data_IF_546299533235
#
_entry.id   IF_546299533235
#
_cell.length_a   1.000
_cell.length_b   1.000
_cell.length_c   1.000
_cell.angle_alpha   90.00
_cell.angle_beta   90.00
_cell.angle_gamma   90.00
#
_symmetry.space_group_name_H-M   'P 1'
#
loop_
_entity.id
_entity.type
_entity.pdbx_description
1 polymer ?
#
# COMPACT_ATOMS: atom_id res chain seq x y z
N UNK A 1 -6.70 21.22 32.31
CA UNK A 1 -5.93 20.24 31.94
C UNK A 1 -6.32 18.91 31.44
N UNK A 2 -7.27 18.13 32.25
CA UNK A 2 -7.67 16.55 32.21
C UNK A 2 -8.37 17.08 30.78
N UNK A 3 -9.17 17.92 29.94
CA UNK A 3 -9.90 17.81 29.14
C UNK A 3 -9.36 18.46 27.48
N UNK A 4 -8.02 18.99 27.63
CA UNK A 4 -7.26 19.67 27.13
C UNK A 4 -6.28 17.99 26.61
N UNK A 5 -5.91 17.41 27.81
CA UNK A 5 -5.25 15.92 27.54
C UNK A 5 -6.05 14.94 26.34
N UNK A 6 -7.83 14.91 26.66
CA UNK A 6 -7.74 13.92 25.84
C UNK A 6 -8.24 14.30 24.48
N UNK A 7 -8.45 15.47 24.63
CA UNK A 7 -8.70 16.21 22.99
C UNK A 7 -7.64 16.08 21.84
N UNK A 8 -6.59 16.29 22.95
CA UNK A 8 -4.96 15.78 21.91
C UNK A 8 -4.83 14.55 21.76
N UNK A 9 -5.36 13.53 21.86
CA UNK A 9 -5.04 11.97 21.51
C UNK A 9 -5.67 11.44 20.30
N UNK A 10 -7.04 12.22 20.17
CA UNK A 10 -7.94 12.02 18.86
C UNK A 10 -7.61 12.33 17.79
N UNK A 11 -6.50 13.75 17.88
CA UNK A 11 -5.90 14.17 16.75
C UNK A 11 -5.00 13.26 15.90
N UNK A 12 -4.18 12.35 16.75
CA UNK A 12 -3.04 11.31 16.27
C UNK A 12 -3.88 10.24 15.08
N UNK A 13 -4.87 9.62 15.60
CA UNK A 13 -5.73 8.38 15.15
C UNK A 13 -5.93 8.09 13.63
N UNK A 14 -6.02 9.30 13.05
CA UNK A 14 -6.77 9.51 11.91
C UNK A 14 -5.32 9.10 10.62
N UNK A 15 -4.26 9.37 10.99
CA UNK A 15 -3.02 8.95 9.99
C UNK A 15 -2.93 7.06 9.57
N UNK A 16 -4.23 6.89 9.90
CA UNK A 16 -3.97 4.72 10.06
C UNK A 16 -4.39 4.58 8.67
N UNK A 17 -5.40 5.63 8.04
CA UNK A 17 -6.00 5.12 6.43
C UNK A 17 -4.93 5.77 5.54
N UNK A 18 -3.47 5.22 5.34
CA UNK A 18 -2.62 5.30 4.00
C UNK A 18 -2.35 4.38 3.78
N UNK A 19 -2.96 4.18 2.56
CA UNK A 19 -2.65 2.38 1.84
C UNK A 19 -0.90 2.56 1.71
N UNK A 20 -0.51 1.01 2.15
CA UNK A 20 1.05 1.14 2.19
C UNK A 20 1.47 0.93 0.41
N UNK A 21 2.78 2.15 0.66
CA UNK A 21 3.05 2.31 -0.94
C UNK A 21 3.06 1.21 -1.95
N UNK A 22 3.07 1.39 -3.45
CA UNK A 22 3.09 0.33 -4.21
C UNK A 22 1.55 -0.85 -4.29
N UNK A 23 0.92 -1.31 -2.85
CA UNK A 23 -0.37 -2.13 -3.43
C UNK A 23 -0.94 -1.35 -3.94
N UNK A 24 -2.02 -2.68 -4.92
CA UNK A 24 -2.94 -2.22 -5.71
C UNK A 24 -3.98 -0.96 -5.21
N UNK A 25 -4.41 -1.26 -3.64
CA UNK A 25 -4.89 -0.10 -2.75
C UNK A 25 -4.54 1.62 -3.55
N UNK A 26 -3.35 1.13 -3.27
CA UNK A 26 -2.38 2.68 -3.22
C UNK A 26 -2.38 3.12 -4.25
N UNK A 27 -2.10 2.19 -5.23
CA UNK A 27 -2.07 2.80 -7.03
C UNK A 27 -3.06 3.20 -7.22
N UNK A 28 -4.56 2.86 -7.18
CA UNK A 28 -5.82 2.74 -7.27
C UNK A 28 -6.18 4.16 -6.65
N UNK A 29 -5.73 4.42 -5.44
CA UNK A 29 -6.03 5.62 -4.78
C UNK A 29 -5.13 7.01 -4.96
N UNK A 30 -4.20 6.72 -5.03
CA UNK A 30 -3.24 7.12 -5.73
C UNK A 30 -3.16 7.92 -7.23
N UNK A 31 -4.12 6.86 -8.31
CA UNK A 31 -4.45 7.36 -9.75
C UNK A 31 -5.58 8.30 -9.77
N UNK A 32 -6.52 8.06 -8.89
CA UNK A 32 -7.58 8.84 -8.57
C UNK A 32 -7.44 10.27 -7.76
N UNK A 33 -6.41 10.50 -7.21
CA UNK A 33 -6.31 11.70 -6.57
C UNK A 33 -5.65 12.79 -7.32
N UNK A 34 -6.38 14.03 -7.26
CA UNK A 34 -5.40 15.35 -7.87
C UNK A 34 -3.88 15.24 -8.23
N UNK A 35 -3.47 15.50 -9.32
CA UNK A 35 -2.06 15.50 -9.84
C UNK A 35 -1.04 16.60 -9.18
N UNK A 36 -1.61 17.62 -8.24
CA UNK A 36 -1.22 19.33 -7.90
C UNK A 36 -0.94 18.47 -5.85
N UNK A 37 -1.76 17.48 -5.87
CA UNK A 37 -1.23 17.12 -4.81
C UNK A 37 -0.39 15.82 -4.64
N UNK A 38 0.60 15.80 -5.55
CA UNK A 38 0.81 14.25 -5.88
C UNK A 38 2.66 15.33 -5.21
N UNK A 39 3.37 14.47 -4.40
CA UNK A 39 4.72 14.83 -4.22
C UNK A 39 5.76 14.17 -5.43
N UNK A 40 7.07 14.94 -5.57
CA UNK A 40 7.94 14.45 -5.98
C UNK A 40 8.43 12.78 -6.01
N UNK A 41 7.94 12.29 -4.92
CA UNK A 41 8.52 11.08 -4.29
C UNK A 41 6.99 10.03 -4.98
N UNK A 42 5.98 10.86 -4.41
CA UNK A 42 4.60 9.82 -5.14
C UNK A 42 4.58 9.40 -6.52
N UNK A 43 5.18 10.60 -6.95
CA UNK A 43 5.54 10.68 -8.68
C UNK A 43 6.35 9.55 -8.93
N UNK A 44 7.15 9.16 -8.31
CA UNK A 44 8.53 8.29 -8.52
C UNK A 44 8.72 7.06 -8.45
N UNK A 45 7.28 7.02 -6.64
CA UNK A 45 7.16 5.59 -6.65
C UNK A 45 6.02 5.23 -6.93
N UNK A 46 4.76 6.11 -7.94
CA UNK A 46 3.50 5.51 -8.71
C UNK A 46 4.18 4.84 -9.89
N UNK A 47 5.43 5.50 -10.45
CA UNK A 47 5.68 5.19 -11.87
C UNK A 47 6.77 3.74 -11.88
N UNK A 48 7.07 3.83 -10.32
CA UNK A 48 8.36 2.54 -10.09
C UNK A 48 6.85 0.67 -10.14
N UNK A 49 6.07 1.53 -9.02
CA UNK A 49 5.35 0.17 -8.22
C UNK A 49 3.83 -0.17 -8.42
N UNK A 50 3.62 1.11 -9.62
CA UNK A 50 2.38 0.68 -10.51
C UNK A 50 1.95 0.78 -11.87
N UNK A 51 3.10 1.47 -12.44
CA UNK A 51 3.20 1.37 -14.07
C UNK A 51 4.30 0.45 -14.66
N UNK A 52 5.35 0.69 -14.11
CA UNK A 52 6.51 -0.07 -14.60
C UNK A 52 6.95 -1.37 -14.34
N UNK A 53 6.33 -1.72 -12.45
CA UNK A 53 6.17 -2.98 -12.00
C UNK A 53 4.73 -3.70 -11.73
N UNK A 54 4.80 -4.89 -11.55
CA UNK A 54 3.56 -5.15 -10.89
C UNK A 54 2.86 -4.48 -9.49
N UNK A 55 1.61 -4.27 -9.10
CA UNK A 55 1.70 -3.78 -7.16
C UNK A 55 1.40 -4.56 -6.79
N UNK A 56 1.13 -4.45 -5.51
CA UNK A 56 1.54 -6.24 -4.48
C UNK A 56 -0.35 -5.51 -3.94
N UNK A 57 -0.18 -7.09 -4.63
CA UNK A 57 -1.94 -7.64 -4.34
C UNK A 57 -2.92 -7.31 -5.12
N UNK A 58 -2.35 -7.06 -6.86
CA UNK A 58 -3.09 -7.23 -7.51
C UNK A 58 -3.17 -8.80 -8.27
N UNK A 59 -4.59 -8.75 -8.95
CA UNK A 59 -4.99 -10.06 -9.54
C UNK A 59 -3.37 -11.07 -10.29
N UNK A 60 -2.62 -9.90 -11.16
CA UNK A 60 -1.44 -10.86 -11.72
C UNK A 60 -0.26 -11.35 -10.67
N UNK A 61 0.39 -10.14 -10.04
CA UNK A 61 0.85 -10.26 -8.79
C UNK A 61 0.65 -11.32 -7.93
N UNK A 62 -0.63 -11.88 -7.83
CA UNK A 62 -1.35 -12.73 -6.96
C UNK A 62 -1.10 -14.14 -7.54
N UNK A 63 -1.18 -14.29 -9.03
CA UNK A 63 -1.53 -15.05 -9.47
C UNK A 63 0.22 -15.81 -9.56
N UNK A 64 0.90 -15.09 -10.29
CA UNK A 64 2.10 -14.75 -10.26
C UNK A 64 2.65 -15.66 -9.03
N UNK A 65 3.00 -15.16 -8.15
CA UNK A 65 3.03 -15.44 -6.53
C UNK A 65 2.94 -16.59 -6.60
N UNK A 66 1.62 -17.00 -6.77
CA UNK A 66 1.07 -18.39 -6.73
C UNK A 66 1.24 -19.69 -7.33
N UNK A 67 1.84 -19.83 -8.41
CA UNK A 67 2.65 -20.06 -9.51
C UNK A 67 4.18 -20.49 -9.06
N UNK A 68 5.06 -19.65 -8.38
CA UNK A 68 6.15 -19.53 -8.05
C UNK A 68 6.16 -20.69 -6.64
N UNK A 69 7.17 -21.36 -6.80
CA UNK A 69 7.61 -22.26 -5.59
C UNK A 69 7.55 -22.01 -4.49
N UNK A 70 6.78 -22.46 -3.40
CA UNK A 70 6.81 -21.82 -1.96
C UNK A 70 8.54 -21.65 -1.43
N UNK A 71 9.09 -22.03 -1.42
CA UNK A 71 10.93 -22.49 -1.04
C UNK A 71 11.77 -20.95 -1.49
N UNK A 72 10.99 -20.59 -2.20
CA UNK A 72 11.93 -19.33 -3.46
C UNK A 72 10.93 -17.92 -2.92
N UNK A 73 10.00 -17.97 -1.69
CA UNK A 73 9.51 -17.00 -1.22
C UNK A 73 9.99 -15.73 -0.66
N UNK A 74 10.23 -14.58 -0.42
CA UNK A 74 10.89 -13.81 0.94
C UNK A 74 9.90 -13.27 1.91
N UNK A 75 10.16 -13.56 2.89
CA UNK A 75 9.31 -12.95 3.98
C UNK A 75 8.47 -11.82 3.76
N UNK A 76 8.96 -10.71 3.09
CA UNK A 76 7.61 -10.04 2.18
C UNK A 76 6.96 -10.44 1.52
N UNK A 77 7.27 -11.00 0.61
CA UNK A 77 6.14 -12.27 -0.07
C UNK A 77 4.98 -12.45 0.22
N UNK A 78 5.56 -13.30 1.43
CA UNK A 78 4.60 -14.20 2.42
C UNK A 78 3.30 -13.47 3.09
N UNK A 79 4.09 -12.53 3.58
CA UNK A 79 3.13 -11.45 4.16
C UNK A 79 2.50 -10.94 3.38
N UNK A 80 2.61 -9.91 2.78
CA UNK A 80 2.19 -9.40 1.44
C UNK A 80 1.45 -10.45 0.74
N UNK A 81 1.21 -11.77 0.73
CA UNK A 81 0.44 -12.22 -0.05
C UNK A 81 -0.55 -12.50 0.71
N UNK A 82 -0.31 -13.21 1.88
CA UNK A 82 -1.60 -13.44 3.40
C UNK A 82 -2.60 -11.84 3.63
N UNK A 83 -2.06 -10.92 3.53
CA UNK A 83 -3.03 -9.66 3.66
C UNK A 83 -3.78 -9.36 2.35
N UNK A 84 -2.89 -9.91 1.18
CA UNK A 84 -4.17 -8.63 0.04
C UNK A 84 -4.47 -9.87 -0.73
N UNK A 85 -3.72 -11.13 -1.22
CA UNK A 85 -4.40 -12.18 -1.90
C UNK A 85 -5.57 -13.33 -1.22
N UNK A 86 -5.24 -13.60 0.24
CA UNK A 86 -5.91 -14.58 0.72
C UNK A 86 -7.50 -14.23 1.11
N UNK A 87 -7.14 -13.27 1.47
CA UNK A 87 -8.70 -12.23 2.03
C UNK A 87 -9.55 -12.60 0.94
#
# INVERSE_FOLDING_TARGET
MKKVTLALFTLLALSACKDEVGTQSWCDHKAEAPKHEWSAQDAVDYAKHCVLLEPVGSKSWCADLKEKPKGDWSANEVKNFAKHCII
#
